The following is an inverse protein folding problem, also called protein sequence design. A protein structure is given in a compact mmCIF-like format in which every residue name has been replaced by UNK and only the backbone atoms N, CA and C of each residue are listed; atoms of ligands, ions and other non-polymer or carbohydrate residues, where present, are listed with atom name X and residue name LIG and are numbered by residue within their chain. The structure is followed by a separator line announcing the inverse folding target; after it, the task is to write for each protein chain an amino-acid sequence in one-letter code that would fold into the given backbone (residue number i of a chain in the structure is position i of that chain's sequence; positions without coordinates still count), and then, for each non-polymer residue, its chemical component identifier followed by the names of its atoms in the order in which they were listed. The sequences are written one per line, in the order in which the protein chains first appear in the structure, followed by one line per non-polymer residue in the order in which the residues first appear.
data_IF_822676474120
#
_entry.id   IF_822676474120
#
_cell.length_a   1.000
_cell.length_b   1.000
_cell.length_c   1.000
_cell.angle_alpha   90.00
_cell.angle_beta   90.00
_cell.angle_gamma   90.00
#
_symmetry.space_group_name_H-M   'P 1'
#
loop_
_entity.id
_entity.type
_entity.pdbx_description
1 polymer ?
#
# COMPACT_ATOMS: atom_id res chain seq x y z
N UNK A 1 9.75 -5.72 3.05
CA UNK A 1 8.37 -6.62 3.55
C UNK A 1 7.56 -7.14 1.93
N UNK A 2 7.04 -8.01 2.57
CA UNK A 2 6.25 -9.03 1.44
C UNK A 2 4.60 -9.21 1.42
N UNK A 3 3.74 -8.52 0.29
CA UNK A 3 2.86 -8.75 -0.04
C UNK A 3 2.16 -8.93 -1.43
N UNK A 4 1.06 -9.23 -1.51
CA UNK A 4 0.31 -9.92 -3.00
C UNK A 4 0.00 -8.58 -3.82
N UNK A 5 0.28 -8.47 -5.05
CA UNK A 5 -0.66 -8.06 -6.03
C UNK A 5 -1.40 -8.60 -6.42
N UNK A 6 -2.94 -7.87 -6.61
CA UNK A 6 -4.27 -8.90 -7.23
C UNK A 6 -5.08 -7.38 -8.22
N UNK A 7 -5.08 -8.38 -9.18
CA UNK A 7 -6.02 -7.92 -10.32
C UNK A 7 -7.13 -6.93 -9.99
N UNK A 8 -7.73 -5.73 -10.88
CA UNK A 8 -8.92 -5.02 -10.88
C UNK A 8 -10.13 -5.53 -9.58
N UNK A 9 -10.77 -4.59 -9.23
CA UNK A 9 -12.07 -4.54 -8.78
C UNK A 9 -12.86 -5.87 -9.00
N UNK A 10 -12.97 -6.89 -8.35
CA UNK A 10 -13.73 -8.17 -8.83
C UNK A 10 -13.17 -9.51 -9.11
N UNK A 11 -12.30 -9.62 -9.61
CA UNK A 11 -11.20 -10.71 -9.50
C UNK A 11 -10.70 -10.57 -8.41
N UNK A 12 -10.22 -12.27 -7.71
CA UNK A 12 -9.54 -12.74 -7.33
C UNK A 12 -8.33 -13.54 -7.09
N UNK A 13 -7.99 -13.25 -8.83
CA UNK A 13 -6.60 -13.87 -8.98
C UNK A 13 -5.02 -12.63 -8.42
N UNK A 14 -4.46 -13.36 -7.76
CA UNK A 14 -3.24 -12.87 -7.79
C UNK A 14 -1.87 -13.72 -8.98
N UNK A 15 -1.13 -12.08 -8.93
CA UNK A 15 -0.16 -12.91 -10.00
C UNK A 15 0.81 -13.28 -9.21
N UNK A 16 1.35 -14.36 -9.99
CA UNK A 16 2.82 -15.27 -9.80
C UNK A 16 3.67 -14.99 -10.68
N UNK A 17 4.84 -15.85 -10.13
CA UNK A 17 5.79 -15.42 -10.63
C UNK A 17 7.23 -16.86 -10.79
N UNK A 18 7.38 -17.58 -12.36
CA UNK A 18 7.84 -18.57 -12.39
C UNK A 18 9.44 -17.83 -12.90
N UNK A 19 10.78 -18.78 -12.68
CA UNK A 19 11.91 -18.31 -13.25
C UNK A 19 11.82 -18.79 -14.71
N UNK A 20 12.15 -17.65 -15.38
CA UNK A 20 12.01 -17.51 -16.58
C UNK A 20 10.97 -17.55 -17.29
N UNK A 21 9.84 -17.24 -16.92
CA UNK A 21 8.30 -17.06 -17.00
C UNK A 21 7.54 -15.71 -17.03
N UNK A 22 6.94 -15.22 -17.95
CA UNK A 22 6.26 -13.86 -17.92
C UNK A 22 4.77 -13.59 -16.77
N UNK A 23 4.89 -12.58 -16.05
CA UNK A 23 4.18 -12.26 -14.94
C UNK A 23 2.40 -12.83 -15.52
N UNK A 24 2.10 -13.67 -14.48
CA UNK A 24 0.17 -13.70 -14.69
C UNK A 24 -0.40 -13.57 -13.58
N UNK A 25 -1.50 -13.29 -13.80
CA UNK A 25 -3.00 -13.09 -12.82
C UNK A 25 -3.04 -14.60 -13.28
N UNK A 26 -3.26 -15.45 -11.78
CA UNK A 26 -3.19 -16.82 -12.40
C UNK A 26 -3.86 -17.71 -11.04
N UNK A 27 -3.83 -16.93 -9.99
CA UNK A 27 -4.44 -17.85 -8.74
C UNK A 27 -5.67 -17.21 -8.03
N UNK A 28 -6.58 -17.75 -7.26
CA UNK A 28 -7.02 -16.83 -6.67
C UNK A 28 -6.33 -17.07 -5.03
N UNK A 29 -5.46 -18.00 -4.91
CA UNK A 29 -4.72 -18.54 -3.40
C UNK A 29 -3.54 -17.97 -3.65
N UNK A 30 -2.95 -17.04 -2.39
CA UNK A 30 -1.90 -16.47 -2.24
C UNK A 30 -0.83 -17.98 -1.86
N UNK A 31 0.21 -17.82 -2.73
CA UNK A 31 1.50 -18.61 -3.03
C UNK A 31 2.33 -18.24 -2.57
N UNK A 32 3.71 -18.34 -2.17
CA UNK A 32 4.65 -18.01 -2.06
C UNK A 32 5.38 -17.37 -3.64
N UNK A 33 5.05 -18.08 -4.45
CA UNK A 33 5.40 -17.52 -6.13
C UNK A 33 4.66 -16.26 -6.03
N UNK A 34 3.38 -15.92 -5.63
CA UNK A 34 2.33 -14.42 -5.51
C UNK A 34 3.14 -13.26 -4.52
N UNK A 35 3.65 -13.56 -3.43
CA UNK A 35 4.65 -12.59 -2.81
C UNK A 35 5.53 -12.08 -3.69
N UNK A 36 5.15 -10.50 -3.48
CA UNK A 36 6.52 -9.26 -3.79
C UNK A 36 7.14 -8.62 -2.72
N UNK A 37 8.39 -8.42 -2.93
CA UNK A 37 8.75 -7.47 -1.97
C UNK A 37 8.65 -5.89 -2.32
N UNK A 38 7.85 -4.76 -1.34
CA UNK A 38 8.14 -3.29 -1.96
C UNK A 38 9.60 -2.79 -1.34
N UNK A 39 10.15 -2.76 -2.78
CA UNK A 39 11.50 -1.96 -2.56
C UNK A 39 11.75 -0.83 -3.17
N UNK A 40 11.49 0.27 -2.39
CA UNK A 40 11.99 1.74 -2.19
C UNK A 40 13.04 2.82 -1.91
N UNK A 41 13.69 3.28 -3.08
CA UNK A 41 14.74 3.97 -2.23
C UNK A 41 14.16 5.24 -1.70
N UNK A 42 14.23 5.87 -0.69
CA UNK A 42 13.97 7.03 -0.03
C UNK A 42 14.46 8.07 -0.42
N UNK A 43 15.36 8.11 -1.65
CA UNK A 43 16.09 8.80 -2.99
C UNK A 43 15.44 9.20 -3.88
N UNK A 44 14.60 8.14 -4.16
CA UNK A 44 14.62 7.96 -5.89
C UNK A 44 12.96 7.78 -5.69
N UNK A 45 12.37 8.73 -6.83
CA UNK A 45 11.00 8.28 -6.70
C UNK A 45 10.59 6.91 -7.89
N UNK A 46 11.33 5.78 -7.40
CA UNK A 46 11.28 4.83 -8.52
C UNK A 46 11.15 3.43 -7.48
N UNK A 47 9.99 2.86 -7.47
CA UNK A 47 10.08 1.52 -6.89
C UNK A 47 10.37 0.34 -7.48
N UNK A 48 11.06 -1.09 -7.05
CA UNK A 48 11.02 -2.24 -7.68
C UNK A 48 10.39 -3.63 -6.91
N UNK A 49 9.97 -4.62 -7.25
CA UNK A 49 9.09 -5.62 -6.91
C UNK A 49 10.01 -6.43 -7.42
N UNK A 50 10.41 -6.96 -5.97
CA UNK A 50 11.21 -8.34 -5.89
C UNK A 50 10.36 -9.27 -5.41
N UNK A 51 10.44 -10.13 -6.54
CA UNK A 51 9.74 -11.81 -6.38
C UNK A 51 10.26 -12.40 -5.44
N UNK A 52 9.49 -13.31 -4.97
CA UNK A 52 9.96 -14.91 -4.13
C UNK A 52 11.24 -15.41 -4.37
N UNK A 53 11.63 -15.91 -5.17
CA UNK A 53 12.50 -16.33 -6.15
C UNK A 53 13.79 -15.30 -6.47
N UNK A 54 13.90 -14.24 -5.60
CA UNK A 54 14.80 -12.98 -5.38
C UNK A 54 14.80 -12.19 -6.42
N UNK A 55 14.55 -12.57 -7.58
CA UNK A 55 14.73 -11.28 -8.97
C UNK A 55 13.52 -10.60 -9.27
N UNK A 56 13.57 -9.60 -9.97
CA UNK A 56 13.06 -8.42 -10.00
C UNK A 56 12.00 -8.39 -11.44
N UNK A 57 10.79 -7.86 -10.92
CA UNK A 57 10.09 -7.46 -12.31
C UNK A 57 10.72 -6.65 -13.00
N UNK A 58 11.00 -6.81 -14.31
CA UNK A 58 11.14 -6.05 -15.80
C UNK A 58 10.57 -6.03 -16.68
N UNK A 59 10.72 -4.93 -17.10
CA UNK A 59 10.38 -4.35 -18.39
C UNK A 59 11.12 -4.87 -19.29
N UNK A 60 10.47 -6.04 -20.47
CA UNK A 60 11.30 -6.60 -21.38
C UNK A 60 11.03 -6.07 -22.67
N UNK A 61 12.26 -6.58 -23.95
CA UNK A 61 11.53 -6.35 -25.14
C UNK A 61 10.33 -7.05 -25.45
N UNK A 62 9.63 -6.24 -26.51
CA UNK A 62 8.19 -6.59 -26.60
C UNK A 62 6.94 -6.11 -25.89
N UNK A 63 7.40 -5.32 -24.54
CA UNK A 63 6.46 -5.00 -23.98
C UNK A 63 6.19 -6.08 -23.18
N UNK A 64 7.13 -6.97 -23.07
CA UNK A 64 6.48 -7.92 -22.14
C UNK A 64 6.69 -7.63 -20.13
N UNK A 65 6.53 -8.41 -19.62
CA UNK A 65 7.05 -8.05 -18.14
C UNK A 65 7.33 -9.59 -17.44
N UNK A 66 8.45 -9.54 -16.80
CA UNK A 66 9.25 -10.85 -16.49
C UNK A 66 9.82 -10.52 -14.85
N UNK A 67 9.81 -11.65 -14.08
CA UNK A 67 10.69 -11.42 -12.96
C UNK A 67 12.02 -12.29 -12.80
N UNK A 68 12.64 -11.86 -14.08
CA UNK A 68 14.19 -12.22 -14.10
C UNK A 68 14.91 -11.10 -14.04
N UNK A 69 15.05 -9.97 -13.40
CA UNK A 69 16.20 -8.61 -13.60
C UNK A 69 16.41 -9.03 -12.12
N UNK A 70 17.78 -8.12 -12.65
CA UNK A 70 18.59 -8.01 -11.21
C UNK A 70 18.39 -6.16 -10.76
N UNK A 71 18.76 -6.23 -9.54
CA UNK A 71 18.51 -5.22 -8.82
C UNK A 71 19.40 -3.42 -9.19
N UNK A 72 20.00 -3.47 -10.37
CA UNK A 72 20.83 -2.34 -11.11
C UNK A 72 20.37 -2.27 -12.39
N UNK A 73 19.39 -3.12 -13.04
CA UNK A 73 18.68 -3.01 -14.30
C UNK A 73 17.47 -1.45 -14.07
N UNK A 74 17.93 -0.62 -14.99
CA UNK A 74 16.87 0.06 -15.34
C UNK A 74 15.41 -0.58 -15.51
N UNK A 75 15.36 -1.25 -16.46
CA UNK A 75 13.88 -2.10 -16.66
C UNK A 75 13.46 -2.69 -15.53
N UNK A 76 13.77 -2.72 -14.15
CA UNK A 76 13.30 -3.33 -12.98
C UNK A 76 12.69 -1.96 -12.10
N UNK A 77 13.03 -0.71 -12.60
CA UNK A 77 12.57 0.34 -12.36
C UNK A 77 10.95 0.77 -12.40
N UNK A 78 10.27 1.01 -11.43
CA UNK A 78 8.60 1.85 -11.68
C UNK A 78 8.37 3.00 -10.96
N UNK A 79 8.37 3.82 -11.39
CA UNK A 79 6.77 4.64 -10.86
C UNK A 79 5.96 4.33 -10.73
N UNK A 80 5.29 4.81 -9.17
CA UNK A 80 3.94 4.59 -8.45
C UNK A 80 3.25 5.64 -8.49
N UNK A 81 2.21 5.45 -8.85
CA UNK A 81 0.95 6.49 -8.64
C UNK A 81 0.07 5.74 -7.80
N UNK A 82 -0.74 6.32 -6.66
CA UNK A 82 -1.45 5.70 -6.01
C UNK A 82 -3.17 6.58 -6.67
N UNK A 83 -4.18 5.91 -6.74
CA UNK A 83 -5.71 5.88 -6.89
C UNK A 83 -6.18 5.56 -6.01
N UNK A 84 -6.54 5.77 -4.46
CA UNK A 84 -7.37 5.56 -3.34
C UNK A 84 -7.18 4.33 -2.94
N UNK A 85 -5.98 3.67 -2.62
CA UNK A 85 -5.13 2.62 -2.85
C UNK A 85 -4.83 1.29 -3.41
N UNK A 86 -5.23 1.80 -4.98
CA UNK A 86 -4.95 1.05 -6.15
C UNK A 86 -3.49 1.45 -6.36
N UNK A 87 -2.76 1.07 -6.83
CA UNK A 87 -1.37 1.08 -7.59
C UNK A 87 -1.49 1.15 -8.99
N UNK A 88 -0.89 2.25 -9.85
CA UNK A 88 -0.88 2.12 -11.42
C UNK A 88 1.01 2.46 -11.20
N UNK A 89 1.55 1.57 -11.89
CA UNK A 89 2.84 1.65 -12.61
C UNK A 89 3.33 1.96 -13.56
N UNK A 90 3.73 2.52 -13.91
CA UNK A 90 4.77 3.25 -15.21
C UNK A 90 6.02 3.10 -14.94
N UNK A 91 6.34 1.94 -16.52
CA UNK A 91 7.94 1.89 -16.30
C UNK A 91 8.73 3.06 -16.82
N UNK A 92 9.71 3.08 -17.09
CA UNK A 92 10.57 4.47 -17.18
C UNK A 92 10.96 4.96 -18.75
N UNK A 93 10.30 3.84 -19.62
CA UNK A 93 9.73 3.76 -21.12
C UNK A 93 8.71 4.70 -21.00
N UNK A 94 8.15 5.12 -20.35
CA UNK A 94 6.48 5.64 -20.23
C UNK A 94 5.35 5.08 -20.11
N UNK A 95 5.66 3.69 -20.30
CA UNK A 95 4.57 2.65 -20.21
C UNK A 95 4.13 2.12 -18.92
N UNK A 96 2.23 2.01 -18.84
CA UNK A 96 1.52 1.34 -17.81
C UNK A 96 1.83 0.13 -17.67
N UNK A 97 1.88 -0.69 -16.62
CA UNK A 97 1.73 -1.96 -16.75
C UNK A 97 0.35 -1.97 -16.38
N UNK A 98 0.11 -3.39 -17.43
CA UNK A 98 -1.73 -3.80 -17.37
C UNK A 98 -1.79 -5.29 -17.81
N UNK A 99 -2.76 -5.94 -17.34
CA UNK A 99 -3.33 -7.26 -17.51
C UNK A 99 -4.10 -7.26 -18.72
N UNK A 100 -3.43 -8.10 -19.99
CA UNK A 100 -4.00 -8.33 -20.73
C UNK A 100 -5.41 -9.57 -20.71
N UNK A 101 -6.14 -9.99 -21.73
CA UNK A 101 -6.91 -10.95 -21.84
C UNK A 101 -6.71 -12.16 -21.34
N UNK A 102 -5.15 -12.60 -21.64
CA UNK A 102 -4.70 -13.62 -21.15
C UNK A 102 -4.14 -13.67 -19.56
N UNK A 103 -4.54 -13.01 -19.06
CA UNK A 103 -3.90 -12.56 -17.49
C UNK A 103 -2.59 -12.06 -17.43
N UNK A 104 -1.55 -11.87 -18.61
CA UNK A 104 -0.49 -11.59 -18.72
C UNK A 104 -0.04 -10.52 -18.56
N UNK A 105 0.51 -10.14 -17.47
CA UNK A 105 1.30 -8.67 -17.14
C UNK A 105 2.19 -8.37 -18.46
N UNK A 106 1.67 -6.65 -18.73
CA UNK A 106 2.61 -6.44 -19.76
C UNK A 106 2.64 -4.60 -19.71
N UNK A 107 3.84 -3.99 -20.25
CA UNK A 107 4.08 -2.03 -20.36
C UNK A 107 3.53 -2.25 -21.62
N UNK A 108 2.07 -1.97 -22.21
CA UNK A 108 1.87 -1.40 -22.99
C UNK A 108 0.88 0.00 -23.15
N UNK A 109 0.27 0.54 -22.31
CA UNK A 109 -0.60 1.58 -22.43
C UNK A 109 0.17 2.62 -22.10
N UNK A 110 -0.20 3.23 -22.75
CA UNK A 110 0.24 5.04 -22.58
C UNK A 110 -0.33 6.09 -21.76
N UNK A 111 -1.68 5.86 -21.47
CA UNK A 111 -2.77 6.16 -20.48
C UNK A 111 -3.17 5.06 -19.82
N UNK A 112 -3.21 5.20 -18.23
CA UNK A 112 -3.47 3.76 -17.27
C UNK A 112 -5.13 3.97 -17.48
N UNK A 113 -6.05 2.58 -17.58
CA UNK A 113 -7.14 2.45 -17.60
C UNK A 113 -7.00 1.56 -16.42
N UNK A 114 -8.65 0.89 -16.23
CA UNK A 114 -8.65 0.02 -15.23
C UNK A 114 -7.88 -1.06 -15.76
N UNK A 115 -7.21 -1.88 -16.55
CA UNK A 115 -6.90 -2.60 -16.56
C UNK A 115 -5.17 -2.63 -16.07
N UNK A 116 -4.69 -1.42 -15.45
CA UNK A 116 -3.61 -0.71 -15.29
C UNK A 116 -3.44 -0.70 -13.79
N UNK A 117 -4.48 -0.59 -12.84
CA UNK A 117 -4.75 -0.17 -11.45
C UNK A 117 -4.73 -1.96 -10.86
N UNK A 118 -3.68 -2.06 -9.82
CA UNK A 118 -3.24 -2.73 -9.22
C UNK A 118 -3.77 -2.66 -7.64
N UNK A 119 -4.54 -3.63 -7.06
CA UNK A 119 -5.02 -3.84 -5.55
C UNK A 119 -3.47 -4.03 -5.02
N UNK A 120 -2.50 -4.12 -3.69
CA UNK A 120 -2.08 -4.63 -2.67
C UNK A 120 -2.63 -5.08 -1.63
N UNK A 121 -2.50 -6.32 -1.52
CA UNK A 121 -2.64 -6.72 0.07
C UNK A 121 -1.62 -7.25 1.07
N UNK A 122 -1.26 -6.77 2.23
CA UNK A 122 -0.38 -7.07 2.84
C UNK A 122 -0.61 -8.62 3.55
N UNK A 123 0.55 -9.97 3.00
CA UNK A 123 0.54 -10.94 3.16
C UNK A 123 0.72 -11.68 4.75
N UNK A 124 1.61 -11.08 5.15
CA UNK A 124 1.72 -11.29 6.57
C UNK A 124 2.28 -10.35 7.63
N UNK A 125 0.94 -9.40 7.63
CA UNK A 125 0.67 -8.13 9.00
C UNK A 125 -0.81 -8.42 8.79
N UNK A 126 -1.19 -8.63 10.75
CA UNK A 126 -2.40 -8.36 10.92
C UNK A 126 -2.48 -7.50 11.67
N UNK A 127 -1.73 -6.36 12.08
CA UNK A 127 -1.59 -5.61 12.75
C UNK A 127 -0.88 -3.69 12.16
N UNK A 128 -0.90 -3.24 12.71
CA UNK A 128 0.10 -1.50 12.77
C UNK A 128 0.31 -1.19 13.70
N UNK A 129 1.87 -0.68 13.97
CA UNK A 129 2.43 0.59 14.46
C UNK A 129 2.62 1.37 14.01
N UNK A 130 1.83 2.45 14.11
CA UNK A 130 2.12 3.85 13.61
C UNK A 130 3.11 4.66 14.19
N UNK A 131 4.51 4.97 13.87
CA UNK A 131 5.30 6.18 14.21
C UNK A 131 5.34 7.20 13.15
N UNK A 132 4.61 8.73 13.95
CA UNK A 132 4.94 9.61 12.74
C UNK A 132 5.87 10.78 13.05
N UNK A 133 5.96 12.11 12.77
CA UNK A 133 6.82 12.46 13.10
C UNK A 133 7.23 13.36 14.25
N UNK A 134 6.12 13.22 15.35
CA UNK A 134 6.26 13.48 17.07
C UNK A 134 6.21 12.92 17.61
N UNK A 135 6.11 11.41 17.63
CA UNK A 135 5.78 9.96 17.82
C UNK A 135 5.19 8.56 17.50
N UNK A 136 4.24 7.65 18.80
CA UNK A 136 3.09 7.27 17.92
C UNK A 136 2.30 7.18 18.04
N UNK A 137 1.53 6.88 17.25
CA UNK A 137 -0.31 6.79 17.21
C UNK A 137 -0.35 5.98 18.86
N UNK A 138 -1.54 6.65 19.54
CA UNK A 138 -2.03 5.89 20.57
C UNK A 138 -3.27 6.93 21.23
N UNK A 139 -3.63 5.60 22.30
CA UNK A 139 -4.58 6.77 22.78
C UNK A 139 -4.23 6.77 24.70
N UNK A 140 -4.23 7.92 24.97
CA UNK A 140 -4.23 7.96 26.60
C UNK A 140 -5.26 8.19 27.32
N UNK A 141 -5.00 7.91 28.53
CA UNK A 141 -6.11 7.99 29.67
C UNK A 141 -6.80 9.54 29.84
N UNK A 142 -5.64 10.19 29.64
CA UNK A 142 -6.47 11.43 30.03
C UNK A 142 -6.81 12.11 28.74
N UNK A 143 -7.05 11.90 27.63
CA UNK A 143 -7.49 12.18 26.30
C UNK A 143 -8.62 11.00 25.18
N UNK A 144 -9.87 11.59 25.26
CA UNK A 144 -10.71 11.17 24.43
C UNK A 144 -10.34 11.07 23.11
N UNK A 145 -9.28 11.42 22.92
CA UNK A 145 -8.94 11.43 20.91
C UNK A 145 -7.69 11.03 21.01
N UNK A 146 -7.09 10.06 19.80
CA UNK A 146 -6.18 9.80 19.25
C UNK A 146 -4.67 11.11 19.30
N UNK A 147 -3.85 10.11 19.76
CA UNK A 147 -2.66 11.22 19.68
C UNK A 147 -1.81 10.51 18.89
N UNK A 148 -0.78 11.19 18.59
CA UNK A 148 0.45 10.94 17.79
C UNK A 148 1.80 11.39 18.07
N UNK A 149 1.76 11.78 19.53
CA UNK A 149 3.23 12.27 20.18
C UNK A 149 3.57 11.20 21.73
N UNK A 150 2.92 9.93 21.32
CA UNK A 150 2.80 8.97 22.43
C UNK A 150 4.48 8.28 22.15
N UNK A 151 4.86 7.71 23.25
CA UNK A 151 6.35 6.95 23.39
C UNK A 151 5.78 5.90 23.53
N UNK A 152 4.24 5.17 24.18
CA UNK A 152 4.43 4.14 23.73
C UNK A 152 2.78 3.98 22.51
N UNK A 153 3.19 2.62 21.87
CA UNK A 153 2.01 2.87 20.45
C UNK A 153 0.93 1.68 20.82
N UNK A 154 -0.24 2.03 20.25
CA UNK A 154 -1.39 1.50 20.29
C UNK A 154 -1.00 0.59 18.70
N UNK A 155 -2.12 -0.69 19.45
CA UNK A 155 -1.72 -1.92 17.90
C UNK A 155 -2.96 -1.71 17.29
N UNK A 156 -2.92 -1.40 16.23
CA UNK A 156 -4.08 -1.22 15.43
C UNK A 156 -4.17 -2.32 14.41
N UNK A 157 -4.91 -3.15 15.03
CA UNK A 157 -5.55 -4.25 13.89
C UNK A 157 -5.93 -3.99 12.68
N UNK A 158 -5.64 -4.80 11.38
CA UNK A 158 -5.79 -4.65 9.77
C UNK A 158 -6.88 -5.61 10.00
N UNK A 159 -8.14 -5.14 9.71
CA UNK A 159 -9.20 -5.92 9.03
C UNK A 159 -9.40 -6.06 7.66
N UNK A 160 -9.20 -6.99 6.25
CA UNK A 160 -8.88 -6.09 5.51
C UNK A 160 -10.43 -6.52 4.64
N UNK A 161 -10.88 -4.89 4.08
CA UNK A 161 -11.91 -4.91 2.89
C UNK A 161 -11.90 -4.91 1.76
N UNK A 162 -10.80 -4.34 0.86
CA UNK A 162 -10.93 -4.72 -0.38
C UNK A 162 -9.72 -4.11 -0.55
N UNK A 163 -8.83 -4.00 -1.38
CA UNK A 163 -7.43 -4.08 -2.33
C UNK A 163 -7.42 -2.78 -1.65
N UNK A 164 -6.07 -2.63 -0.71
CA UNK A 164 -5.70 -1.21 -0.55
C UNK A 164 -6.58 -0.37 0.76
N UNK A 165 -7.73 -1.43 1.06
CA UNK A 165 -8.69 -0.75 1.83
C UNK A 165 -8.77 -1.71 3.09
N UNK A 166 -8.69 -0.84 4.54
CA UNK A 166 -8.55 -1.58 5.43
C UNK A 166 -9.70 -1.15 6.91
N UNK A 167 -10.52 -1.84 7.59
CA UNK A 167 -10.55 -1.10 8.68
C UNK A 167 -9.72 -1.22 9.61
N UNK A 168 -9.67 -0.16 10.72
CA UNK A 168 -9.18 0.00 11.83
C UNK A 168 -9.31 -0.39 13.33
N UNK A 169 -9.14 -1.69 13.83
CA UNK A 169 -10.04 -1.99 15.14
C UNK A 169 -8.72 -1.92 15.97
N UNK A 170 -9.37 -1.29 17.21
CA UNK A 170 -8.95 -0.98 18.78
C UNK A 170 -8.31 -2.49 19.68
N UNK A 171 -7.22 -2.36 20.34
CA UNK A 171 -6.81 -3.97 20.56
C UNK A 171 -8.37 -4.46 21.35
N UNK A 172 -9.10 -3.48 21.97
CA UNK A 172 -10.32 -3.79 22.75
C UNK A 172 -11.60 -4.57 21.70
N UNK A 173 -11.40 -4.33 20.19
CA UNK A 173 -12.29 -4.97 19.53
C UNK A 173 -13.31 -3.79 18.96
N UNK A 174 -13.27 -2.72 19.42
CA UNK A 174 -13.90 -1.42 18.71
C UNK A 174 -12.71 -0.73 17.15
N UNK A 175 -13.81 -0.02 16.53
CA UNK A 175 -13.31 0.47 15.90
C UNK A 175 -12.69 1.78 15.67
N UNK A 176 -11.84 1.96 14.98
CA UNK A 176 -11.49 3.79 14.84
C UNK A 176 -12.52 3.99 14.05
N UNK A 177 -12.72 5.29 14.46
CA UNK A 177 -14.01 6.44 14.11
C UNK A 177 -13.53 7.93 13.94
N UNK A 178 -14.03 8.61 13.20
CA UNK A 178 -13.58 10.20 12.61
C UNK A 178 -14.57 11.13 13.60
N UNK A 179 -14.53 11.93 13.62
CA UNK A 179 -15.21 13.15 14.11
C UNK A 179 -15.78 14.09 13.14
N UNK A 180 -16.05 14.93 13.06
CA UNK A 180 -16.79 16.00 12.30
C UNK A 180 -15.43 16.66 11.88
N UNK A 181 -14.42 17.27 12.88
CA UNK A 181 -13.26 17.64 13.16
C UNK A 181 -11.89 17.38 12.32
N UNK A 182 -12.46 15.90 12.04
CA UNK A 182 -11.36 15.32 11.35
C UNK A 182 -10.17 14.80 12.25
N UNK A 183 -10.81 14.65 13.93
CA UNK A 183 -10.04 13.73 14.75
C UNK A 183 -10.46 12.80 14.67
N UNK A 184 -9.43 11.64 15.40
CA UNK A 184 -9.90 10.20 16.07
C UNK A 184 -10.33 9.73 17.12
N UNK A 185 -10.86 8.69 17.37
CA UNK A 185 -11.60 8.16 18.84
C UNK A 185 -11.02 6.05 18.26
N UNK A 186 -10.85 5.25 19.41
CA UNK A 186 -10.97 4.08 19.28
C UNK A 186 -12.17 3.33 19.68
N UNK A 187 -13.00 4.10 20.22
CA UNK A 187 -14.43 3.21 20.85
C UNK A 187 -15.46 3.43 19.57
N UNK A 188 -14.88 3.53 18.20
CA UNK A 188 -15.88 3.72 17.12
C UNK A 188 -16.74 1.78 16.99
N UNK A 189 -18.56 2.34 16.62
CA UNK A 189 -19.17 0.95 16.97
C UNK A 189 -19.48 0.88 15.39
N UNK A 190 -18.69 1.11 14.26
CA UNK A 190 -18.78 0.67 13.04
C UNK A 190 -17.18 0.88 11.82
N UNK A 191 -17.32 -0.18 11.39
CA UNK A 191 -16.37 -0.19 10.63
C UNK A 191 -15.84 0.93 9.32
N UNK A 192 -14.63 1.73 9.83
CA UNK A 192 -14.87 2.95 8.40
C UNK A 192 -13.41 2.40 7.51
N UNK A 193 -13.43 2.63 6.39
CA UNK A 193 -12.71 2.34 5.42
C UNK A 193 -10.83 3.16 4.98
N UNK A 194 -10.19 2.80 5.68
CA UNK A 194 -8.86 3.41 6.08
C UNK A 194 -8.11 2.92 4.37
N UNK A 195 -7.43 4.06 3.18
CA UNK A 195 -6.87 3.23 2.46
C UNK A 195 -5.23 3.39 2.83
N UNK A 196 -4.50 2.51 2.98
CA UNK A 196 -3.19 2.40 2.99
C UNK A 196 -2.43 2.84 1.49
N UNK A 197 -1.71 3.28 1.77
CA UNK A 197 -0.48 4.17 0.72
C UNK A 197 0.42 3.66 0.79
N UNK A 198 1.80 2.63 -0.11
CA UNK A 198 3.33 2.45 0.74
C UNK A 198 3.98 3.73 -0.29
N UNK A 199 4.71 4.59 0.76
CA UNK A 199 5.66 5.50 0.20
C UNK A 199 6.70 5.11 0.73
N UNK A 200 7.34 3.84 1.03
CA UNK A 200 8.69 3.24 0.97
C UNK A 200 8.79 1.95 1.41
N UNK A 201 9.92 0.67 1.64
CA UNK A 201 9.89 0.05 2.62
C UNK A 201 9.46 -0.35 3.62
N UNK A 202 9.35 0.60 4.44
CA UNK A 202 8.25 0.76 6.09
C UNK A 202 7.91 2.31 6.09
N UNK A 203 7.59 2.27 4.89
CA UNK A 203 6.68 4.09 5.36
C UNK A 203 5.51 3.79 4.40
N UNK A 204 4.18 4.16 5.38
CA UNK A 204 3.23 4.83 4.24
C UNK A 204 2.61 5.70 4.41
N UNK A 205 1.12 5.99 3.63
CA UNK A 205 0.30 7.03 4.18
C UNK A 205 -0.65 6.66 4.17
N UNK A 206 -1.90 7.06 5.20
CA UNK A 206 -3.35 6.51 5.30
C UNK A 206 -4.40 7.46 4.69
N UNK A 207 -5.40 7.59 4.28
CA UNK A 207 -6.17 8.35 3.29
C UNK A 207 -7.54 7.92 4.47
N UNK A 208 -7.72 8.74 4.62
CA UNK A 208 -8.93 9.02 5.60
C UNK A 208 -10.37 8.54 4.76
N UNK A 209 -11.21 7.71 5.71
CA UNK A 209 -12.78 7.66 5.28
C UNK A 209 -13.60 9.61 5.25
N UNK A 210 -13.19 10.23 5.73
CA UNK A 210 -13.39 11.67 4.78
C UNK A 210 -12.95 12.48 3.72
N UNK A 211 -11.97 11.28 3.23
CA UNK A 211 -11.14 12.10 2.16
C UNK A 211 -9.79 12.59 2.10
N UNK A 212 -9.33 12.64 3.06
CA UNK A 212 -8.09 13.28 3.64
C UNK A 212 -6.80 12.58 4.30
N UNK A 213 -5.70 12.95 4.10
CA UNK A 213 -4.45 11.97 4.80
C UNK A 213 -4.14 12.59 6.19
N UNK A 214 -4.27 11.26 6.76
CA UNK A 214 -4.03 11.13 8.06
C UNK A 214 -2.52 11.60 8.49
N UNK A 215 -2.87 13.10 8.78
CA UNK A 215 -0.84 13.47 9.40
C UNK A 215 -0.97 13.80 11.27
N UNK A 216 0.42 13.83 11.33
CA UNK A 216 0.78 14.17 12.79
C UNK A 216 0.75 15.85 12.91
N UNK A 217 0.17 15.61 14.03
CA UNK A 217 -0.10 17.45 14.43
C UNK A 217 1.07 17.79 15.64
N UNK A 218 1.17 19.01 15.19
CA UNK A 218 2.54 19.59 16.23
C UNK A 218 1.74 19.55 17.57
N UNK A 219 0.64 19.99 18.00
CA UNK A 219 -0.05 19.42 18.95
C UNK A 219 0.03 17.94 20.10
N UNK A 220 -0.27 17.36 19.10
CA UNK A 220 -0.46 16.31 19.67
C UNK A 220 -1.15 15.08 18.97
N UNK A 221 -2.49 15.78 18.37
CA UNK A 221 -3.47 15.36 17.88
C UNK A 221 -3.04 14.45 16.47
N UNK A 222 -4.04 13.46 16.67
CA UNK A 222 -3.89 12.75 15.20
C UNK A 222 -4.90 13.26 14.59
N UNK A 223 -5.08 13.89 13.33
CA UNK A 223 -5.81 14.58 12.26
C UNK A 223 -5.75 13.49 11.14
N UNK A 224 -7.17 14.18 10.27
CA UNK A 224 -7.18 13.88 8.69
C UNK A 224 -7.68 14.82 8.23
N UNK A 225 -7.18 16.00 7.82
CA UNK A 225 -7.01 17.46 7.03
C UNK A 225 -6.09 17.72 6.08
N UNK A 226 -5.82 17.24 5.33
CA UNK A 226 -4.33 16.96 4.63
C UNK A 226 -4.59 16.73 3.33
N UNK A 227 -5.15 17.74 2.45
CA UNK A 227 -5.23 17.16 1.21
C UNK A 227 -3.63 16.55 0.37
N UNK A 228 -2.98 17.15 0.63
CA UNK A 228 -1.33 16.75 0.05
C UNK A 228 -0.98 15.84 0.66
N UNK A 229 0.14 15.01 0.09
CA UNK A 229 1.02 14.37 1.45
C UNK A 229 1.90 14.87 1.63
N UNK A 230 2.23 15.61 2.80
CA UNK A 230 3.07 15.79 3.32
C UNK A 230 4.10 14.94 4.40
N UNK A 231 5.16 15.73 4.97
CA UNK A 231 5.86 14.86 5.75
C UNK A 231 5.58 14.36 7.45
N UNK A 232 4.17 15.09 7.28
CA UNK A 232 3.72 14.71 8.45
C UNK A 232 2.40 14.26 8.34
N UNK A 233 2.35 13.59 7.31
CA UNK A 233 1.17 12.60 6.52
C UNK A 233 1.92 10.36 6.71
N UNK A 234 3.57 11.12 6.61
CA UNK A 234 4.59 9.85 6.44
C UNK A 234 4.40 8.61 8.07
N UNK A 235 3.69 7.90 8.03
CA UNK A 235 4.02 6.78 9.23
C UNK A 235 4.96 5.80 8.92
N UNK A 236 5.85 5.82 9.63
CA UNK A 236 7.01 3.94 9.96
C UNK A 236 5.94 3.15 10.78
N UNK A 237 6.27 2.02 9.83
CA UNK A 237 5.66 0.69 9.91
C UNK A 237 5.59 -0.79 10.33
#
# INVERSE_FOLDING_TARGET
MSWTLRSAPGSSDVYTSSADVEVYAASEHVSPLSLFQFECDRNAPNLQLRSANGYYVAQRHHRTVKANGHPMEAETLFRLHWNCGKMILQSLSGRFLGIINSGMLVANATIPGPNEEFGFRFANRSFLILRGRYGYVGTSSDHDLMQCNMDEPDCIQLLPCRQGIYHFQAQGGSFWSITSFGTFRPWGKFALNFCIELQGSNLLTVLAPNGFYMRSDRSGTLLADSKDITKECIWEF
#
